data_IF_831773012617
#
_entry.id   IF_831773012617
#
_cell.length_a   1.000
_cell.length_b   1.000
_cell.length_c   1.000
_cell.angle_alpha   90.00
_cell.angle_beta   90.00
_cell.angle_gamma   90.00
#
_symmetry.space_group_name_H-M   'P 1'
#
loop_
_entity.id
_entity.type
_entity.pdbx_description
1 polymer ?
#
# COMPACT_ATOMS: atom_id res chain seq x y z
N UNK A 1 -0.51 -48.03 -45.63
CA UNK A 1 0.24 -48.38 -44.69
C UNK A 1 0.65 -47.26 -43.96
N UNK A 2 0.24 -47.59 -42.46
CA UNK A 2 -0.12 -46.37 -41.43
C UNK A 2 0.73 -45.18 -40.95
N UNK A 3 0.50 -44.16 -41.12
CA UNK A 3 1.65 -43.10 -40.71
C UNK A 3 1.24 -42.47 -39.33
N UNK A 4 1.96 -43.10 -38.43
CA UNK A 4 1.49 -42.61 -37.12
C UNK A 4 2.57 -41.07 -36.65
N UNK A 5 1.29 -40.12 -36.39
CA UNK A 5 2.18 -39.16 -35.95
C UNK A 5 2.31 -39.29 -34.55
N UNK A 6 3.23 -38.92 -34.33
CA UNK A 6 3.61 -38.56 -32.34
C UNK A 6 3.55 -37.00 -32.41
N UNK A 7 2.58 -37.09 -31.84
CA UNK A 7 2.03 -35.45 -30.96
C UNK A 7 2.69 -35.72 -29.80
N UNK A 8 4.41 -35.15 -29.85
CA UNK A 8 4.81 -34.87 -28.30
C UNK A 8 3.66 -33.54 -27.62
N UNK A 9 2.95 -34.07 -26.46
CA UNK A 9 2.77 -32.71 -26.16
C UNK A 9 3.82 -32.44 -25.44
N UNK A 10 4.18 -31.24 -25.12
CA UNK A 10 5.14 -30.25 -23.96
C UNK A 10 4.56 -29.80 -23.45
N UNK A 11 4.20 -30.46 -22.02
CA UNK A 11 3.49 -29.67 -21.27
C UNK A 11 4.39 -28.63 -20.31
N UNK A 12 4.41 -27.44 -21.12
CA UNK A 12 4.78 -26.09 -20.27
C UNK A 12 4.37 -25.59 -19.02
N UNK A 13 5.19 -26.24 -18.19
CA UNK A 13 4.88 -25.86 -16.79
C UNK A 13 5.68 -24.55 -16.38
N UNK A 14 4.56 -23.50 -16.50
CA UNK A 14 5.09 -22.08 -16.33
C UNK A 14 5.65 -21.98 -14.55
N UNK A 15 6.73 -21.98 -14.44
CA UNK A 15 6.62 -21.80 -13.24
C UNK A 15 6.64 -20.39 -13.19
N UNK A 16 5.51 -20.09 -12.18
CA UNK A 16 5.21 -18.46 -11.55
C UNK A 16 6.12 -17.87 -11.13
N UNK A 17 7.43 -17.58 -11.35
CA UNK A 17 8.03 -16.33 -10.74
C UNK A 17 6.92 -15.19 -10.45
N UNK A 18 6.63 -15.00 -8.83
CA UNK A 18 6.08 -13.94 -8.05
C UNK A 18 6.34 -12.85 -8.92
N UNK A 19 5.49 -11.59 -10.21
CA UNK A 19 5.70 -11.00 -10.65
C UNK A 19 5.49 -9.49 -10.26
N UNK A 20 6.50 -8.46 -9.48
CA UNK A 20 6.35 -7.39 -8.69
C UNK A 20 5.29 -6.49 -10.27
N UNK A 21 4.79 -5.62 -9.25
CA UNK A 21 3.89 -4.85 -9.92
C UNK A 21 4.49 -3.31 -9.90
N UNK A 22 5.92 -3.40 -9.37
CA UNK A 22 6.73 -2.57 -9.98
C UNK A 22 8.34 -2.81 -10.04
N UNK A 23 9.17 -2.04 -10.41
CA UNK A 23 10.49 -2.55 -11.28
C UNK A 23 11.40 -1.76 -9.97
N UNK A 24 12.93 -2.34 -9.88
CA UNK A 24 13.75 -1.45 -9.40
C UNK A 24 14.34 -0.37 -9.64
N UNK A 25 14.82 0.89 -8.64
CA UNK A 25 15.54 1.93 -9.47
C UNK A 25 14.68 2.73 -10.45
N UNK A 26 13.14 2.39 -10.42
CA UNK A 26 12.09 2.66 -10.95
C UNK A 26 11.05 3.64 -10.40
N UNK A 27 10.57 5.12 -10.84
CA UNK A 27 9.25 5.50 -10.63
C UNK A 27 8.33 4.44 -10.66
N UNK A 28 7.23 4.59 -9.76
CA UNK A 28 5.62 3.93 -9.94
C UNK A 28 4.65 4.69 -9.74
N UNK A 29 3.54 4.60 -9.99
CA UNK A 29 2.37 5.30 -9.55
C UNK A 29 1.44 4.45 -9.43
N UNK A 30 0.81 4.25 -8.28
CA UNK A 30 0.25 2.80 -8.78
C UNK A 30 -1.39 3.45 -7.81
N UNK A 31 -2.56 3.24 -8.45
CA UNK A 31 -4.02 3.06 -7.71
C UNK A 31 -4.32 2.00 -7.94
N UNK A 32 -5.45 2.22 -6.97
CA UNK A 32 -6.48 0.76 -6.58
C UNK A 32 -7.34 1.46 -7.70
N UNK A 33 -8.24 0.39 -8.14
CA UNK A 33 -9.48 0.49 -9.17
C UNK A 33 -10.70 1.47 -8.21
N UNK A 34 -10.94 2.30 -8.82
CA UNK A 34 -12.39 3.54 -8.47
C UNK A 34 -12.99 2.45 -7.71
N UNK A 35 -13.38 3.29 -6.47
CA UNK A 35 -13.80 2.94 -4.85
C UNK A 35 -13.59 1.92 -4.31
N UNK A 36 -12.30 1.53 -4.32
CA UNK A 36 -11.62 0.64 -3.65
C UNK A 36 -10.46 1.69 -2.88
N UNK A 37 -9.82 0.69 -1.69
CA UNK A 37 -8.74 0.83 -0.65
C UNK A 37 -7.45 0.05 -0.75
N UNK A 38 -6.30 -0.43 -0.85
CA UNK A 38 -5.42 -0.78 -0.34
C UNK A 38 -5.38 -1.50 0.87
N UNK A 39 -5.40 -3.40 0.52
CA UNK A 39 -5.76 -4.30 1.55
C UNK A 39 -3.88 -4.82 2.36
N UNK A 40 -3.09 -4.96 1.09
CA UNK A 40 -2.09 -5.75 1.67
C UNK A 40 -1.42 -4.60 0.53
N UNK A 41 0.23 -5.10 1.00
CA UNK A 41 1.40 -4.58 0.80
C UNK A 41 2.33 -5.57 0.92
N UNK A 42 3.32 -5.86 -0.41
CA UNK A 42 3.50 -6.88 -0.09
C UNK A 42 5.54 -6.21 -1.28
N UNK A 43 6.27 -6.37 -0.25
CA UNK A 43 7.72 -6.01 -0.64
C UNK A 43 8.84 -6.79 -0.37
N UNK A 44 9.78 -6.57 -1.08
CA UNK A 44 11.26 -7.36 -1.19
C UNK A 44 11.98 -6.14 -1.22
N UNK A 45 13.34 -6.15 -0.92
CA UNK A 45 14.72 -5.61 -1.11
C UNK A 45 15.44 -6.52 -2.06
N UNK A 46 16.35 -5.71 -2.44
CA UNK A 46 17.42 -6.04 -3.30
C UNK A 46 18.69 -5.69 -3.12
N UNK A 47 19.76 -5.65 -2.44
CA UNK A 47 21.13 -5.53 -2.21
C UNK A 47 21.66 -4.92 -3.46
N UNK A 48 21.33 -5.56 -4.58
CA UNK A 48 22.11 -5.31 -6.18
C UNK A 48 21.67 -3.67 -6.42
N UNK A 49 20.39 -3.18 -6.19
CA UNK A 49 19.62 -2.23 -6.73
C UNK A 49 19.83 -1.39 -5.67
N UNK A 50 19.94 -1.83 -4.04
CA UNK A 50 19.53 -1.25 -3.29
C UNK A 50 18.61 -0.32 -2.92
N UNK A 51 16.88 -1.08 -3.53
CA UNK A 51 15.73 -0.19 -3.66
C UNK A 51 14.73 -1.86 -3.42
N UNK A 52 13.35 -1.32 -3.12
CA UNK A 52 12.03 -2.11 -2.76
C UNK A 52 11.20 -2.24 -4.49
N UNK A 53 11.06 -3.36 -4.51
CA UNK A 53 9.85 -3.27 -4.85
C UNK A 53 8.54 -3.72 -4.74
N UNK A 54 7.35 -3.87 -5.60
CA UNK A 54 5.98 -3.69 -4.53
C UNK A 54 4.65 -4.45 -5.26
N UNK A 55 4.07 -5.74 -4.56
CA UNK A 55 2.46 -5.59 -4.93
C UNK A 55 1.82 -4.78 -4.05
N UNK A 56 0.40 -4.62 -4.40
CA UNK A 56 -0.82 -4.08 -3.79
C UNK A 56 -2.02 -5.37 -4.17
N UNK A 57 -2.94 -4.77 -3.03
CA UNK A 57 -4.15 -5.78 -3.42
C UNK A 57 -4.94 -4.77 -2.94
N UNK A 58 -5.81 -4.46 -3.29
CA UNK A 58 -7.27 -3.22 -3.24
C UNK A 58 -9.01 -4.36 -2.64
N UNK A 59 -9.11 -3.46 -2.26
CA UNK A 59 -10.56 -4.13 -1.97
C UNK A 59 -11.31 -2.72 -1.86
N UNK A 60 -13.25 -2.71 -1.66
CA UNK A 60 -13.56 -1.99 -1.51
C UNK A 60 -13.81 -1.82 0.03
N UNK A 61 -14.22 -0.63 0.45
CA UNK A 61 -14.06 -0.50 1.86
C UNK A 61 -15.39 -0.83 2.53
N UNK A 62 -15.11 -1.58 3.88
CA UNK A 62 -16.20 -1.80 4.95
C UNK A 62 -17.40 -1.06 4.57
N UNK A 63 -19.07 -1.77 5.25
CA UNK A 63 -19.64 -1.27 5.11
C UNK A 63 -20.23 -0.31 3.81
N UNK A 64 -19.94 -0.73 2.70
CA UNK A 64 -20.08 -0.04 1.36
C UNK A 64 -19.72 1.28 1.36
N UNK A 65 -19.04 2.08 2.17
CA UNK A 65 -18.32 2.93 1.86
C UNK A 65 -17.57 3.75 0.39
N UNK A 66 -18.90 4.95 0.46
CA UNK A 66 -18.20 5.58 -1.08
C UNK A 66 -17.22 6.57 -0.66
N UNK A 67 -15.98 6.52 -1.90
CA UNK A 67 -15.07 6.72 -1.86
C UNK A 67 -15.08 8.19 -2.69
N UNK A 68 -14.47 9.66 -2.29
CA UNK A 68 -14.98 10.49 -3.45
C UNK A 68 -13.25 11.31 -2.91
N UNK A 69 -13.86 12.85 -3.85
CA UNK A 69 -12.86 13.62 -3.42
C UNK A 69 -11.10 13.21 -3.58
N UNK A 70 -10.51 12.54 -4.16
CA UNK A 70 -9.38 12.01 -3.79
C UNK A 70 -8.45 13.05 -4.10
N UNK A 71 -7.38 12.87 -3.77
CA UNK A 71 -6.35 13.83 -3.93
C UNK A 71 -4.59 13.31 -3.49
N UNK A 72 -3.72 13.69 -4.31
CA UNK A 72 -2.30 13.25 -3.86
C UNK A 72 -1.53 14.32 -2.76
N UNK A 73 -1.32 13.97 -2.05
CA UNK A 73 -0.39 14.21 -0.66
C UNK A 73 0.86 15.06 -1.63
N UNK A 74 1.22 15.01 -2.72
CA UNK A 74 2.73 15.39 -3.17
C UNK A 74 3.79 14.84 -2.52
N UNK A 75 4.98 14.93 -2.78
CA UNK A 75 6.15 14.05 -1.70
C UNK A 75 6.21 14.55 -0.81
N UNK A 76 6.14 13.74 0.51
CA UNK A 76 5.90 14.31 1.54
C UNK A 76 7.25 13.63 2.47
N UNK A 77 8.34 13.56 1.91
CA UNK A 77 9.69 13.24 2.50
C UNK A 77 10.84 13.49 1.25
N UNK A 78 11.91 14.30 1.53
CA UNK A 78 12.98 13.89 1.13
C UNK A 78 13.77 12.59 1.16
N UNK A 79 14.69 12.67 -0.14
CA UNK A 79 15.75 11.32 0.44
C UNK A 79 16.22 11.50 1.54
N UNK A 80 16.24 9.85 2.37
CA UNK A 80 17.17 9.57 3.66
C UNK A 80 16.41 10.29 4.63
N UNK A 81 15.38 10.67 4.60
CA UNK A 81 14.67 11.18 5.34
C UNK A 81 13.04 10.85 6.01
N UNK A 82 12.63 10.40 6.82
CA UNK A 82 11.54 9.79 7.66
C UNK A 82 10.26 10.10 6.68
N UNK A 83 9.37 9.05 6.34
CA UNK A 83 7.85 9.42 6.37
C UNK A 83 7.15 9.57 7.34
N UNK A 84 6.32 10.49 7.72
CA UNK A 84 5.25 10.64 8.88
C UNK A 84 3.80 10.96 7.98
N UNK A 85 3.09 10.04 7.95
CA UNK A 85 1.93 10.42 6.90
C UNK A 85 0.86 10.18 7.18
N UNK A 86 0.04 10.58 7.91
CA UNK A 86 -1.85 10.05 7.62
C UNK A 86 -2.57 11.04 7.07
N UNK A 87 -3.40 10.56 5.93
CA UNK A 87 -4.53 11.12 5.38
C UNK A 87 -5.16 11.70 6.04
N UNK A 88 -5.34 13.32 6.14
CA UNK A 88 -6.15 13.94 6.21
C UNK A 88 -7.74 13.85 6.33
N UNK A 89 -8.77 14.67 7.12
CA UNK A 89 -10.40 14.53 7.62
C UNK A 89 -10.76 13.08 7.09
N UNK A 90 -10.51 12.13 7.85
CA UNK A 90 -10.78 10.98 7.57
C UNK A 90 -10.28 10.16 6.41
N UNK A 91 -9.51 10.61 5.83
CA UNK A 91 -8.72 10.27 3.99
C UNK A 91 -8.55 8.43 4.90
N UNK A 92 -8.32 7.98 3.10
CA UNK A 92 -7.95 7.00 3.44
C UNK A 92 -7.10 6.71 2.08
N UNK A 93 -5.83 5.55 2.62
CA UNK A 93 -5.04 5.78 1.82
C UNK A 93 -5.44 4.49 0.38
N UNK A 94 -5.63 5.13 -0.97
CA UNK A 94 -6.00 4.20 -2.25
C UNK A 94 -5.12 4.42 -3.48
N UNK A 95 -4.03 4.78 -3.29
CA UNK A 95 -2.93 5.06 -4.16
C UNK A 95 -1.56 5.21 -3.56
N UNK A 96 -0.21 4.64 -4.50
CA UNK A 96 1.25 5.12 -3.55
C UNK A 96 1.72 5.49 -4.53
N UNK A 97 2.52 6.66 -4.94
CA UNK A 97 3.55 6.99 -5.70
C UNK A 97 5.00 6.98 -4.72
N UNK A 98 6.29 6.52 -5.68
CA UNK A 98 7.55 6.41 -5.34
C UNK A 98 8.25 6.94 -6.31
N UNK A 99 9.06 7.71 -6.18
CA UNK A 99 10.36 7.48 -6.88
C UNK A 99 11.49 7.52 -6.55
N UNK A 100 12.65 6.67 -6.75
CA UNK A 100 14.11 5.88 -6.43
C UNK A 100 15.03 7.38 -6.59
N UNK A 101 16.28 7.18 -6.38
CA UNK A 101 17.27 7.74 -6.97
C UNK A 101 18.53 6.97 -6.36
N UNK A 102 19.59 6.49 -7.19
CA UNK A 102 20.23 5.72 -7.19
C UNK A 102 21.83 6.36 -6.63
N UNK A 103 21.63 8.16 -6.06
CA UNK A 103 22.57 8.60 -5.73
C UNK A 103 22.79 8.34 -3.97
N UNK A 104 21.25 8.19 -4.06
CA UNK A 104 21.05 8.21 -1.85
C UNK A 104 20.31 6.98 -1.70
N UNK A 105 20.06 6.21 -2.76
CA UNK A 105 19.68 4.50 -2.39
C UNK A 105 18.23 4.06 -2.10
N UNK A 106 17.37 5.69 -2.19
CA UNK A 106 16.72 5.91 -1.48
C UNK A 106 14.94 6.37 -2.50
N UNK A 107 14.08 6.46 -1.48
CA UNK A 107 12.96 6.86 -1.88
C UNK A 107 11.86 7.60 -1.27
N UNK A 108 11.36 8.83 -2.21
CA UNK A 108 10.39 9.76 -1.59
C UNK A 108 9.15 9.22 -2.03
N UNK A 109 8.78 8.88 -1.02
CA UNK A 109 6.66 8.47 -1.15
C UNK A 109 5.98 9.77 -1.48
N UNK A 110 4.64 9.93 -1.90
CA UNK A 110 3.77 10.29 -1.71
C UNK A 110 2.65 9.24 -2.17
N UNK A 111 0.82 9.77 -1.60
CA UNK A 111 0.16 8.85 -1.15
C UNK A 111 -1.49 9.33 -1.98
N UNK A 112 -1.81 9.00 -2.11
CA UNK A 112 -3.01 8.78 -2.64
C UNK A 112 -4.43 8.81 -1.85
N UNK A 113 -5.18 10.07 -0.87
CA UNK A 113 -6.20 9.91 -0.54
C UNK A 113 -7.38 10.54 -1.03
N UNK A 114 -8.45 9.13 -0.63
CA UNK A 114 -9.71 9.91 -0.91
C UNK A 114 -10.47 9.54 0.37
N UNK A 115 -11.37 10.42 0.33
CA UNK A 115 -12.34 11.25 1.50
C UNK A 115 -13.93 10.53 1.42
N UNK A 116 -14.11 9.43 2.73
CA UNK A 116 -15.25 8.51 2.39
C UNK A 116 -16.38 9.62 3.05
N UNK A 117 -17.54 9.54 1.83
CA UNK A 117 -19.01 10.26 2.38
C UNK A 117 -19.96 9.41 3.32
N UNK A 118 -20.02 10.21 4.48
CA UNK A 118 -20.82 9.70 5.10
C UNK A 118 -20.46 9.38 6.46
N UNK A 119 -19.43 9.00 6.48
CA UNK A 119 -18.13 8.14 7.34
C UNK A 119 -17.26 8.50 7.94
N UNK A 120 -16.99 7.86 9.38
CA UNK A 120 -15.17 8.31 9.81
C UNK A 120 -14.81 7.17 10.67
N UNK A 121 -13.32 7.29 10.23
CA UNK A 121 -12.31 6.53 10.68
C UNK A 121 -12.22 6.99 12.46
N UNK A 122 -12.31 5.31 13.03
CA UNK A 122 -12.43 5.87 14.13
C UNK A 122 -11.46 4.69 14.99
N UNK A 123 -11.10 4.60 16.09
CA UNK A 123 -10.07 3.03 17.16
C UNK A 123 -8.96 2.78 15.87
N UNK A 124 -8.18 4.13 15.42
CA UNK A 124 -7.39 3.96 14.85
C UNK A 124 -6.08 3.85 16.08
N UNK A 125 -5.18 2.29 15.20
CA UNK A 125 -3.86 1.90 15.95
C UNK A 125 -2.16 2.42 14.47
N UNK A 126 -1.42 2.42 15.63
CA UNK A 126 -0.15 2.32 14.71
C UNK A 126 0.06 1.02 15.01
N UNK A 127 0.60 0.26 14.15
CA UNK A 127 1.02 -0.98 13.84
C UNK A 127 2.60 -1.01 14.38
N UNK A 128 2.80 -2.25 14.63
CA UNK A 128 4.67 -1.82 15.42
C UNK A 128 5.24 -1.93 13.34
N UNK A 129 6.77 -1.88 13.90
CA UNK A 129 7.60 -2.20 12.30
C UNK A 129 6.93 -3.51 11.36
N UNK A 130 6.68 -3.76 10.41
CA UNK A 130 6.15 -4.61 9.68
C UNK A 130 7.06 -5.37 9.15
N UNK A 131 8.64 -5.01 8.92
CA UNK A 131 9.52 -5.55 8.71
C UNK A 131 11.22 -5.08 9.58
N UNK A 132 11.59 -5.83 9.07
CA UNK A 132 12.83 -5.20 9.50
C UNK A 132 13.89 -4.61 7.89
N UNK A 133 15.44 -4.22 8.12
CA UNK A 133 15.73 -3.89 6.91
C UNK A 133 16.41 -5.31 6.04
N UNK A 134 16.45 -4.82 4.49
CA UNK A 134 16.57 -5.79 3.91
C UNK A 134 15.55 -7.24 3.83
N UNK A 135 14.56 -6.96 5.03
CA UNK A 135 13.90 -8.18 5.24
C UNK A 135 12.36 -8.00 4.30
N UNK A 136 11.61 -8.72 4.21
CA UNK A 136 10.57 -9.01 3.13
C UNK A 136 9.11 -8.41 3.77
N UNK A 137 8.52 -7.01 3.24
CA UNK A 137 7.40 -6.24 4.21
C UNK A 137 6.04 -7.32 3.34
N UNK A 138 5.21 -7.54 4.37
CA UNK A 138 4.28 -8.83 3.82
C UNK A 138 2.99 -8.31 5.10
N UNK A 139 2.37 -7.04 4.64
CA UNK A 139 1.28 -6.46 5.39
C UNK A 139 -0.23 -6.83 5.27
N UNK A 140 -0.70 -6.96 5.76
CA UNK A 140 -2.43 -6.63 5.31
C UNK A 140 -3.12 -6.30 6.15
N UNK A 141 -4.16 -5.19 6.36
CA UNK A 141 -4.94 -4.78 7.00
C UNK A 141 -5.74 -5.76 7.48
N UNK A 142 -6.60 -5.37 8.62
CA UNK A 142 -7.21 -6.32 9.39
C UNK A 142 -8.40 -5.91 8.24
N UNK A 143 -10.00 -7.25 9.04
CA UNK A 143 -11.11 -6.95 8.25
C UNK A 143 -11.78 -6.02 8.97
N UNK A 144 -12.54 -5.01 8.18
CA UNK A 144 -13.21 -3.81 9.36
C UNK A 144 -12.29 -2.61 9.43
N UNK A 145 -10.83 -2.75 8.98
CA UNK A 145 -9.82 -1.67 8.93
C UNK A 145 -9.85 -1.37 7.49
N UNK A 146 -9.22 -0.02 7.69
CA UNK A 146 -8.66 0.66 6.28
C UNK A 146 -7.03 1.44 6.55
N UNK A 147 -6.38 1.38 5.34
CA UNK A 147 -5.00 2.12 5.99
C UNK A 147 -5.12 3.77 5.66
N UNK A 148 -5.05 4.42 6.56
CA UNK A 148 -5.04 5.88 6.71
C UNK A 148 -3.46 6.55 6.55
N UNK A 149 -2.35 5.84 7.22
CA UNK A 149 -1.07 6.79 7.41
C UNK A 149 0.00 5.47 6.96
N UNK A 150 1.37 5.63 6.60
CA UNK A 150 2.22 5.36 6.71
C UNK A 150 3.41 6.29 7.69
N UNK A 151 4.23 5.49 7.85
CA UNK A 151 5.75 5.78 8.66
C UNK A 151 6.42 4.81 8.26
N UNK A 152 7.52 5.54 7.79
CA UNK A 152 9.01 4.69 7.41
C UNK A 152 10.25 5.28 7.91
N UNK A 153 10.96 4.93 7.87
CA UNK A 153 12.49 4.69 8.23
C UNK A 153 13.86 4.40 7.67
N UNK A 154 14.08 5.35 6.82
CA UNK A 154 15.66 4.74 5.79
C UNK A 154 16.71 4.98 6.94
N UNK A 155 17.45 3.58 6.76
CA UNK A 155 19.18 3.97 6.97
C UNK A 155 19.97 2.84 6.04
N UNK A 156 21.20 4.51 5.89
CA UNK A 156 21.75 4.14 5.03
C UNK A 156 23.30 3.69 5.02
N UNK A 157 22.97 2.47 5.93
CA UNK A 157 24.08 1.34 6.24
C UNK A 157 23.34 0.12 5.37
N UNK A 158 21.83 -0.02 5.40
CA UNK A 158 21.43 -0.95 5.02
C UNK A 158 20.88 -0.48 3.58
N UNK A 159 20.75 0.49 3.11
CA UNK A 159 20.07 1.56 2.09
C UNK A 159 18.36 0.81 1.43
N UNK A 160 17.63 0.92 2.71
CA UNK A 160 16.53 0.32 3.03
C UNK A 160 15.36 1.18 3.71
N UNK A 161 14.29 0.80 4.07
CA UNK A 161 13.10 1.21 4.63
C UNK A 161 12.31 0.41 5.40
N UNK A 162 12.27 0.53 6.91
CA UNK A 162 11.39 -0.36 7.53
C UNK A 162 9.94 0.78 7.51
N UNK A 163 8.81 -0.32 7.58
CA UNK A 163 7.59 0.41 7.91
C UNK A 163 6.74 -0.09 8.72
N UNK A 164 5.85 1.11 9.29
CA UNK A 164 4.83 1.02 10.07
C UNK A 164 3.57 1.77 9.56
N UNK A 165 2.43 1.09 10.03
CA UNK A 165 1.26 1.96 9.30
C UNK A 165 0.25 2.28 10.34
N UNK A 166 -0.81 3.54 10.17
CA UNK A 166 -1.83 4.20 10.47
C UNK A 166 -3.20 3.50 10.20
N UNK A 167 -3.74 2.02 11.24
CA UNK A 167 -4.98 1.72 10.85
C UNK A 167 -6.34 2.29 11.28
N UNK A 168 -7.19 1.99 10.39
CA UNK A 168 -8.53 2.39 11.82
C UNK A 168 -9.71 1.68 11.35
N UNK A 169 -10.50 1.70 12.06
CA UNK A 169 -12.18 1.22 11.77
C UNK A 169 -12.92 2.41 10.60
N UNK A 170 -14.06 2.12 10.14
CA UNK A 170 -14.26 2.78 9.05
C UNK A 170 -16.00 2.72 9.65
N UNK A 171 -16.26 3.61 9.78
CA UNK A 171 -18.17 3.31 10.11
C UNK A 171 -18.90 4.66 9.54
N UNK A 172 -20.30 4.33 9.53
CA UNK A 172 -21.17 5.22 8.84
C UNK A 172 -21.12 6.13 10.39
N UNK A 173 -21.07 7.87 9.72
CA UNK A 173 -21.46 8.51 11.14
C UNK A 173 -23.01 8.27 10.88
N UNK A 174 -23.22 7.94 11.95
CA UNK A 174 -24.71 7.61 12.73
C UNK A 174 -25.95 8.38 12.09
N UNK A 175 -26.82 8.58 11.37
CA UNK A 175 -27.89 9.18 11.72
C UNK A 175 -28.17 9.48 13.47
N UNK A 176 -27.83 11.00 13.47
CA UNK A 176 -28.39 11.20 14.80
C UNK A 176 -29.99 11.27 15.04
N UNK A 177 -30.11 10.34 15.35
CA UNK A 177 -31.14 10.06 15.98
C UNK A 177 -31.47 11.05 17.43
N UNK A 178 -32.31 12.10 16.97
CA UNK A 178 -32.27 13.54 17.46
C UNK A 178 -32.39 13.16 18.99
N UNK A 179 -31.65 13.48 19.97
CA UNK A 179 -31.54 12.92 20.99
C UNK A 179 -30.45 12.49 22.03
N UNK A 180 -29.25 11.92 21.02
CA UNK A 180 -28.07 11.56 22.05
C UNK A 180 -27.48 12.72 22.18
N UNK A 181 -27.09 12.95 23.48
CA UNK A 181 -26.56 13.74 24.50
C UNK A 181 -25.27 13.07 24.54
N UNK A 182 -24.30 13.14 24.21
CA UNK A 182 -22.75 12.72 24.37
C UNK A 182 -22.24 13.50 25.43
N UNK A 183 -21.83 13.03 26.53
CA UNK A 183 -21.02 14.00 27.26
C UNK A 183 -19.56 13.47 27.94
#
# INVERSE_FOLDING_TARGET
MLRIFCLCLVLWSSAHCQQWMTQYDQHFQFFCPPGQTIKALDSIHDNHHEDRVWNFTCIVPPHGATLSKCEWSGYINDFDQPVDYNCPNDGIICGIESVHDNHHEDRKWSYYCCFPEGFVTHACEDTPYENTYDHVLNYRVPDDFVLRGVQSVHDNRHEDRIFKFDICKLDPIGEIEEGAVVG
#
